data_IF_513610872428
#
_entry.id   IF_513610872428
#
_cell.length_a   1.000
_cell.length_b   1.000
_cell.length_c   1.000
_cell.angle_alpha   90.00
_cell.angle_beta   90.00
_cell.angle_gamma   90.00
#
_symmetry.space_group_name_H-M   'P 1'
#
loop_
_entity.id
_entity.type
_entity.pdbx_description
1 polymer ?
#
# COMPACT_ATOMS: atom_id res chain seq x y z
N UNK A 1 22.25 14.86 2.41
CA UNK A 1 21.42 14.94 2.20
C UNK A 1 21.58 14.46 1.64
N UNK A 2 22.21 14.40 1.47
CA UNK A 2 21.26 14.68 1.07
C UNK A 2 20.42 14.46 0.75
N UNK A 3 20.86 14.24 0.79
CA UNK A 3 19.50 14.32 0.15
C UNK A 3 18.61 15.37 0.13
N UNK A 4 18.11 15.68 -0.96
CA UNK A 4 16.96 16.37 -0.39
C UNK A 4 16.01 15.45 -1.14
N UNK A 5 15.68 14.73 0.06
CA UNK A 5 14.20 13.99 0.22
C UNK A 5 13.21 15.46 -0.13
N UNK A 6 13.17 15.67 -1.92
CA UNK A 6 11.73 16.32 -1.66
C UNK A 6 11.00 15.73 -3.11
N UNK A 7 10.00 16.40 -2.59
CA UNK A 7 8.70 15.72 -3.48
C UNK A 7 8.12 16.55 -4.54
N UNK A 8 8.23 15.86 -5.95
CA UNK A 8 7.70 16.73 -6.83
C UNK A 8 6.10 16.52 -7.21
N UNK A 9 5.20 17.45 -6.36
CA UNK A 9 3.74 17.34 -6.14
C UNK A 9 3.12 17.38 -7.54
N UNK A 10 2.24 16.93 -8.35
CA UNK A 10 1.72 17.00 -9.65
C UNK A 10 0.25 16.29 -9.45
N UNK A 11 -0.62 16.43 -10.17
CA UNK A 11 -1.87 15.90 -10.22
C UNK A 11 -1.68 14.95 -10.97
N UNK A 12 -2.19 14.03 -10.44
CA UNK A 12 -2.26 12.44 -11.63
C UNK A 12 -3.61 11.48 -10.82
N UNK A 13 -3.79 10.54 -12.03
CA UNK A 13 -5.03 9.53 -11.91
C UNK A 13 -4.37 8.43 -11.69
N UNK A 14 -4.51 8.39 -10.02
CA UNK A 14 -4.54 7.52 -8.92
C UNK A 14 -4.60 5.68 -9.47
N UNK A 15 -6.12 5.91 -9.95
CA UNK A 15 -6.63 4.81 -10.92
C UNK A 15 -5.52 4.03 -11.89
N UNK A 16 -4.80 5.12 -12.23
CA UNK A 16 -4.34 4.03 -13.50
C UNK A 16 -2.98 3.32 -12.97
N UNK A 17 -2.45 4.17 -12.11
CA UNK A 17 -1.26 4.02 -11.23
C UNK A 17 -1.10 2.51 -10.29
N UNK A 18 -2.55 2.17 -10.18
CA UNK A 18 -2.65 1.39 -9.13
C UNK A 18 -3.13 -0.24 -10.17
N UNK A 19 -3.44 0.38 -11.10
CA UNK A 19 -3.97 -0.33 -11.99
C UNK A 19 -2.63 -1.05 -12.27
N UNK A 20 -1.60 -0.35 -13.11
CA UNK A 20 -0.58 -0.50 -13.66
C UNK A 20 0.67 -1.45 -12.36
N UNK A 21 0.51 -0.99 -10.97
CA UNK A 21 1.11 -1.68 -10.10
C UNK A 21 0.78 -3.13 -9.95
N UNK A 22 -0.64 -3.04 -9.93
CA UNK A 22 -1.57 -4.82 -10.04
C UNK A 22 -1.43 -5.57 -11.05
N UNK A 23 -0.78 -5.05 -12.42
CA UNK A 23 -0.47 -5.89 -13.56
C UNK A 23 0.78 -6.08 -13.15
N UNK A 24 1.70 -5.10 -12.43
CA UNK A 24 3.28 -5.76 -12.79
C UNK A 24 3.69 -6.65 -11.72
N UNK A 25 2.44 -7.08 -11.22
CA UNK A 25 2.60 -7.60 -9.62
C UNK A 25 1.49 -8.68 -10.03
N UNK A 26 1.16 -9.00 -11.31
CA UNK A 26 0.35 -10.19 -11.47
C UNK A 26 0.94 -11.61 -11.80
N UNK A 27 2.08 -11.65 -12.24
CA UNK A 27 2.77 -12.76 -12.36
C UNK A 27 3.30 -13.42 -10.77
N UNK A 28 4.03 -12.82 -9.74
CA UNK A 28 3.96 -13.08 -8.99
C UNK A 28 2.79 -13.36 -8.12
N UNK A 29 1.39 -12.96 -8.28
CA UNK A 29 0.51 -13.09 -7.29
C UNK A 29 -0.22 -14.74 -7.62
N UNK A 30 -0.15 -14.65 -9.14
CA UNK A 30 -0.48 -16.19 -9.94
C UNK A 30 0.59 -17.10 -9.49
N UNK A 31 1.51 -17.05 -9.10
CA UNK A 31 2.34 -18.08 -8.76
C UNK A 31 2.08 -18.65 -7.18
N UNK A 32 1.36 -17.63 -6.65
CA UNK A 32 0.95 -18.24 -5.00
C UNK A 32 -0.53 -18.13 -5.17
N UNK A 33 -0.94 -18.24 -6.36
CA UNK A 33 -2.39 -18.65 -6.13
C UNK A 33 -3.06 -17.70 -5.35
N UNK A 34 -2.79 -16.33 -5.85
CA UNK A 34 -3.14 -14.89 -5.01
C UNK A 34 -4.44 -14.50 -6.03
N UNK A 35 -5.63 -13.86 -5.96
CA UNK A 35 -6.25 -13.62 -6.39
C UNK A 35 -6.42 -11.93 -6.25
N UNK A 36 -6.10 -11.05 -6.90
CA UNK A 36 -6.09 -9.65 -6.40
C UNK A 36 -7.61 -8.78 -6.86
N UNK A 37 -8.34 -7.83 -6.46
CA UNK A 37 -9.55 -7.78 -6.60
C UNK A 37 -9.16 -5.59 -6.73
N UNK A 38 -9.68 -5.29 -8.04
CA UNK A 38 -9.62 -4.05 -7.71
C UNK A 38 -10.56 -2.95 -8.91
N UNK A 39 -11.43 -2.72 -8.35
CA UNK A 39 -12.43 -1.99 -9.87
C UNK A 39 -11.55 -0.59 -9.76
N UNK A 40 -11.47 -0.45 -11.30
CA UNK A 40 -10.73 0.53 -12.03
C UNK A 40 -11.89 1.36 -13.07
N UNK A 41 -13.18 0.81 -12.71
CA UNK A 41 -14.21 1.53 -13.56
C UNK A 41 -14.46 3.39 -13.21
N UNK A 42 -13.92 3.58 -12.40
CA UNK A 42 -14.05 5.03 -12.53
C UNK A 42 -12.17 5.48 -12.40
N UNK A 43 -12.00 6.78 -12.63
CA UNK A 43 -10.59 7.58 -11.84
C UNK A 43 -11.67 8.64 -11.29
N UNK A 44 -10.02 8.43 -10.45
CA UNK A 44 -9.71 9.34 -9.83
C UNK A 44 -8.70 10.00 -9.12
N UNK A 45 -8.45 11.45 -9.63
CA UNK A 45 -7.35 12.40 -9.38
C UNK A 45 -6.44 12.75 -8.17
N UNK A 46 -5.67 13.09 -8.14
CA UNK A 46 -5.07 13.21 -6.17
C UNK A 46 -3.64 14.15 -7.10
N UNK A 47 -3.24 14.97 -5.80
CA UNK A 47 -2.11 15.41 -6.12
C UNK A 47 -0.74 14.26 -5.24
N UNK A 48 0.23 14.23 -5.65
CA UNK A 48 0.93 13.53 -5.25
C UNK A 48 2.74 13.49 -6.10
N UNK A 49 3.83 12.86 -5.73
CA UNK A 49 4.51 12.75 -6.79
C UNK A 49 4.48 11.21 -7.16
N UNK A 50 4.05 11.01 -8.31
CA UNK A 50 3.57 9.63 -9.09
C UNK A 50 4.61 8.65 -8.67
N UNK A 51 6.07 9.06 -8.93
CA UNK A 51 7.13 7.90 -8.80
C UNK A 51 7.01 7.17 -7.32
N UNK A 52 6.83 8.08 -6.33
CA UNK A 52 6.93 7.90 -4.89
C UNK A 52 5.70 7.00 -4.73
N UNK A 53 4.49 7.39 -4.85
CA UNK A 53 3.14 6.83 -4.45
C UNK A 53 3.33 5.21 -5.40
N UNK A 54 4.28 5.17 -6.37
CA UNK A 54 4.07 3.87 -7.65
C UNK A 54 4.88 2.86 -6.45
N UNK A 55 5.82 3.60 -5.77
CA UNK A 55 7.02 2.92 -4.67
C UNK A 55 5.90 1.98 -3.18
N UNK A 56 5.30 3.14 -3.10
CA UNK A 56 4.32 3.10 -1.65
C UNK A 56 3.02 1.74 -2.27
N UNK A 57 2.80 1.79 -3.32
CA UNK A 57 1.56 0.75 -3.87
C UNK A 57 2.37 -0.51 -4.13
N UNK A 58 3.71 -0.76 -4.63
CA UNK A 58 4.43 -1.23 -4.61
C UNK A 58 4.39 -2.58 -3.73
N UNK A 59 5.11 -1.53 -2.63
CA UNK A 59 5.25 -2.24 -1.04
C UNK A 59 4.46 -2.83 -0.52
N UNK A 60 3.19 -1.85 -0.81
CA UNK A 60 2.17 -1.99 0.15
C UNK A 60 1.54 -3.75 -1.15
N UNK A 61 1.75 -3.70 -1.85
CA UNK A 61 0.78 -5.07 -2.65
C UNK A 61 2.11 -6.07 -2.52
N UNK A 62 3.22 -5.93 -2.79
CA UNK A 62 4.39 -6.74 -2.11
C UNK A 62 4.38 -7.74 -0.72
N UNK A 63 3.73 -6.29 0.51
CA UNK A 63 3.44 -7.10 1.36
C UNK A 63 2.66 -8.43 1.50
N UNK A 64 1.40 -7.57 1.11
CA UNK A 64 0.12 -8.22 0.65
C UNK A 64 0.51 -9.83 0.44
N UNK A 65 1.07 -9.73 -0.95
CA UNK A 65 1.34 -10.89 -1.52
C UNK A 65 2.58 -11.78 -0.22
N UNK A 66 2.74 -11.04 0.39
CA UNK A 66 3.92 -12.08 0.86
C UNK A 66 2.63 -12.91 2.51
N UNK A 67 2.01 -11.86 2.92
CA UNK A 67 1.38 -12.29 3.78
C UNK A 67 0.21 -12.59 3.54
N UNK A 68 -0.09 -13.25 2.75
CA UNK A 68 -1.50 -13.55 2.26
C UNK A 68 -1.90 -14.70 2.09
N UNK A 69 -2.96 -15.65 3.10
CA UNK A 69 -3.25 -17.11 3.77
C UNK A 69 -4.89 -16.73 3.62
N UNK A 70 -5.33 -18.19 3.79
CA UNK A 70 -6.79 -18.90 3.66
C UNK A 70 -6.98 -18.75 2.48
N UNK A 71 -8.17 -18.08 2.12
CA UNK A 71 -8.95 -17.53 0.77
C UNK A 71 -7.94 -17.09 -0.20
N UNK A 72 -6.91 -16.34 0.15
CA UNK A 72 -5.48 -15.90 -0.98
C UNK A 72 -6.27 -15.00 -1.75
N UNK A 73 -6.79 -13.54 -0.98
CA UNK A 73 -7.38 -12.70 -1.80
C UNK A 73 -6.67 -11.31 -1.29
N UNK A 74 -6.45 -10.42 -2.20
CA UNK A 74 -6.19 -9.41 -2.05
C UNK A 74 -7.04 -8.15 -2.60
N UNK A 75 -7.49 -7.57 -1.70
CA UNK A 75 -8.64 -6.33 -2.30
C UNK A 75 -7.55 -4.59 -2.21
N UNK A 76 -7.61 -4.56 -3.37
CA UNK A 76 -7.36 -2.83 -3.59
C UNK A 76 -8.46 -1.83 -3.80
N UNK A 77 -9.17 -1.49 -2.88
CA UNK A 77 -9.94 -0.11 -2.99
C UNK A 77 -9.39 1.15 -2.99
N UNK A 78 -10.31 2.54 -3.03
CA UNK A 78 -10.13 3.59 -2.44
C UNK A 78 -11.28 3.88 -2.14
N UNK A 79 -11.72 5.30 -1.19
CA UNK A 79 -12.76 6.29 -0.97
C UNK A 79 -12.45 7.49 -0.35
N UNK A 80 -13.98 7.99 -0.65
CA UNK A 80 -13.15 9.66 -0.18
C UNK A 80 -13.34 9.94 1.57
N UNK A 81 -12.48 10.65 2.33
CA UNK A 81 -12.69 10.65 3.32
C UNK A 81 -12.49 12.63 3.56
N UNK A 82 -13.88 13.51 3.73
CA UNK A 82 -13.65 14.32 3.49
C UNK A 82 -12.58 15.07 1.96
N UNK A 83 -11.61 15.78 1.91
CA UNK A 83 -10.81 16.37 0.53
C UNK A 83 -9.99 14.97 0.58
N UNK A 84 -9.61 14.18 1.18
CA UNK A 84 -8.46 13.11 0.53
C UNK A 84 -9.37 11.70 0.11
N UNK A 85 -8.27 11.46 -0.46
CA UNK A 85 -8.52 9.71 -1.09
C UNK A 85 -7.55 9.06 -0.29
N UNK A 86 -8.37 8.10 0.42
CA UNK A 86 -7.49 6.64 1.16
C UNK A 86 -7.73 5.79 0.57
N UNK A 87 -6.79 5.20 0.08
CA UNK A 87 -6.57 3.89 -0.76
C UNK A 87 -6.09 3.25 -0.12
N UNK A 88 -6.55 2.04 0.23
CA UNK A 88 -6.28 0.94 1.11
C UNK A 88 -6.03 -0.60 0.06
N UNK A 89 -5.14 -1.54 0.97
CA UNK A 89 -4.65 -2.87 0.02
C UNK A 89 -5.10 -3.88 0.98
N UNK A 90 -6.32 -4.56 1.23
CA UNK A 90 -6.20 -5.58 2.36
C UNK A 90 -5.96 -7.21 1.69
N UNK A 91 -5.29 -7.76 2.53
CA UNK A 91 -5.10 -9.52 2.26
C UNK A 91 -5.55 -9.69 3.28
N UNK A 92 -6.15 -11.33 2.55
CA UNK A 92 -6.57 -12.38 3.60
C UNK A 92 -5.60 -12.96 4.55
N UNK A 93 -5.40 -13.57 5.60
CA UNK A 93 -4.36 -13.74 6.34
C UNK A 93 -4.45 -13.52 8.13
N UNK A 94 -3.08 -13.70 8.89
CA UNK A 94 -3.23 -13.62 10.15
C UNK A 94 -3.36 -12.33 10.46
N UNK A 95 -4.41 -11.61 11.57
CA UNK A 95 -4.05 -10.26 12.07
C UNK A 95 -2.51 -10.41 12.23
N UNK A 96 -2.14 -8.89 12.67
CA UNK A 96 -1.52 -8.25 13.22
C UNK A 96 -1.40 -8.86 14.55
N UNK A 97 -0.39 -8.95 15.27
CA UNK A 97 -0.76 -8.71 16.88
C UNK A 97 -0.91 -7.17 17.42
N UNK A 98 -1.33 -6.80 18.24
CA UNK A 98 -1.81 -5.54 18.22
C UNK A 98 -1.13 -4.79 18.78
N UNK A 99 -0.05 -5.45 19.58
CA UNK A 99 1.28 -4.72 20.10
C UNK A 99 2.38 -5.10 18.50
N UNK A 100 2.24 -4.71 17.90
CA UNK A 100 3.21 -5.22 16.48
C UNK A 100 2.29 -3.66 15.62
N UNK A 101 1.21 -3.15 16.09
CA UNK A 101 0.27 -2.42 14.95
C UNK A 101 1.74 -1.39 14.66
N UNK A 102 1.89 -0.63 15.90
CA UNK A 102 2.61 0.65 15.26
C UNK A 102 4.15 0.48 15.06
N UNK A 103 4.87 -0.98 15.26
CA UNK A 103 5.84 -1.38 14.84
C UNK A 103 6.24 -1.60 13.65
N UNK A 104 5.50 -2.33 12.56
CA UNK A 104 5.23 -2.81 11.68
C UNK A 104 6.28 -1.39 10.90
N UNK A 105 6.29 -0.19 10.66
CA UNK A 105 6.94 0.95 9.85
C UNK A 105 8.24 1.02 10.80
N UNK A 106 8.64 0.11 11.26
CA UNK A 106 10.17 0.40 12.39
C UNK A 106 10.80 -0.24 11.33
N UNK A 107 12.18 0.35 10.87
CA UNK A 107 13.02 -0.95 9.20
C UNK A 107 13.50 -1.75 10.21
N UNK A 108 13.52 -2.98 9.60
CA UNK A 108 14.04 -3.79 9.78
C UNK A 108 12.96 -4.69 10.87
N UNK A 109 12.24 -4.42 11.08
CA UNK A 109 11.23 -4.88 12.44
C UNK A 109 10.19 -6.00 11.37
N UNK A 110 10.31 -7.34 11.69
CA UNK A 110 9.77 -8.35 11.33
C UNK A 110 8.71 -8.58 12.22
N UNK A 111 7.40 -8.97 12.36
CA UNK A 111 6.26 -9.80 13.01
C UNK A 111 6.48 -11.15 13.11
N UNK A 112 7.16 -11.80 12.11
CA UNK A 112 7.71 -13.31 11.75
C UNK A 112 8.50 -13.43 11.33
N UNK A 113 9.83 -13.56 11.64
CA UNK A 113 10.88 -13.35 11.54
C UNK A 113 11.18 -14.94 10.23
N UNK A 114 10.70 -15.88 10.88
CA UNK A 114 11.27 -17.39 10.17
C UNK A 114 9.79 -16.78 8.50
N UNK A 115 8.88 -16.73 9.04
CA UNK A 115 7.86 -16.60 7.44
C UNK A 115 8.67 -15.12 6.06
N UNK A 116 9.13 -13.94 7.08
CA UNK A 116 9.13 -13.31 6.32
C UNK A 116 10.69 -13.27 5.56
N UNK A 117 11.56 -14.13 6.14
CA UNK A 117 13.12 -14.82 5.53
C UNK A 117 12.53 -15.72 4.11
N UNK A 118 11.34 -16.21 4.69
CA UNK A 118 11.35 -17.49 3.44
C UNK A 118 10.82 -16.23 2.35
N UNK A 119 10.03 -15.44 2.41
CA UNK A 119 9.34 -14.59 1.80
C UNK A 119 10.57 -13.72 0.99
N UNK A 120 11.79 -13.65 1.39
CA UNK A 120 13.09 -12.74 1.02
C UNK A 120 12.26 -11.35 1.30
N UNK A 121 11.93 -11.37 2.52
CA UNK A 121 11.20 -9.51 2.66
C UNK A 121 12.17 -8.64 3.70
N UNK A 122 12.85 -7.49 3.36
CA UNK A 122 14.30 -7.28 3.40
C UNK A 122 13.71 -6.45 4.86
N UNK A 123 12.03 -6.11 5.11
CA UNK A 123 11.75 -5.60 6.58
C UNK A 123 12.17 -4.08 6.80
N UNK A 124 12.23 -3.06 4.72
CA UNK A 124 12.60 -2.37 5.10
C UNK A 124 10.92 -1.89 4.11
N UNK A 125 10.25 -1.94 3.74
CA UNK A 125 8.85 -1.82 2.90
C UNK A 125 8.48 -1.08 3.04
N UNK A 126 7.73 -1.17 4.55
CA UNK A 126 6.51 -0.19 5.23
C UNK A 126 7.88 0.40 5.86
N UNK A 127 8.77 0.91 5.94
CA UNK A 127 9.21 1.86 6.57
C UNK A 127 9.43 3.20 5.33
N UNK A 128 9.41 2.59 4.12
CA UNK A 128 9.50 3.43 3.26
C UNK A 128 8.17 3.87 3.02
N UNK A 129 7.15 3.56 2.70
CA UNK A 129 6.18 3.89 2.91
C UNK A 129 5.82 5.23 4.08
N UNK A 130 6.25 4.71 5.08
CA UNK A 130 6.13 5.85 6.48
C UNK A 130 6.74 6.83 5.56
N UNK A 131 8.41 6.88 4.91
CA UNK A 131 8.92 8.00 5.16
C UNK A 131 8.36 8.71 3.58
N UNK A 132 7.78 8.12 2.48
CA UNK A 132 7.28 9.19 1.39
C UNK A 132 5.73 9.36 2.23
N UNK A 133 5.37 8.97 2.59
CA UNK A 133 4.19 9.51 2.79
C UNK A 133 4.09 10.56 4.01
N UNK A 134 5.46 11.15 4.83
CA UNK A 134 5.80 12.29 5.82
C UNK A 134 6.16 12.98 4.94
N UNK A 135 6.69 12.57 3.75
CA UNK A 135 7.11 14.09 2.73
C UNK A 135 5.99 14.46 1.90
N UNK A 136 4.76 13.70 2.19
CA UNK A 136 4.11 14.13 1.57
C UNK A 136 2.77 15.07 2.49
N UNK A 137 3.47 14.90 3.56
CA UNK A 137 2.34 15.42 4.87
C UNK A 137 1.36 14.71 5.12
N UNK A 138 1.20 13.58 4.49
CA UNK A 138 -0.15 12.73 4.35
C UNK A 138 0.13 11.30 5.16
N UNK A 139 -1.39 10.91 5.77
CA UNK A 139 -1.14 9.48 6.41
C UNK A 139 -1.19 8.42 5.82
N UNK A 140 -0.49 7.56 6.86
CA UNK A 140 -0.77 5.91 5.99
C UNK A 140 -1.08 5.37 7.74
N UNK A 141 -1.13 4.25 7.82
CA UNK A 141 -2.14 3.21 8.47
C UNK A 141 -2.42 2.15 8.30
N UNK A 142 -2.63 1.04 9.42
CA UNK A 142 -2.99 -0.04 9.36
C UNK A 142 -3.89 -0.67 10.04
N UNK A 143 -4.93 -1.60 9.71
CA UNK A 143 -6.28 -1.67 10.50
C UNK A 143 -6.10 -2.97 10.42
N UNK A 144 -5.95 -4.01 11.45
CA UNK A 144 -6.78 -5.52 11.30
C UNK A 144 -8.33 -5.73 11.40
N UNK A 145 -8.54 -6.72 10.44
CA UNK A 145 -9.83 -6.82 9.84
C UNK A 145 -10.22 -8.46 10.52
N UNK A 146 -11.46 -8.79 10.15
CA UNK A 146 -11.84 -9.84 11.29
C UNK A 146 -11.31 -11.40 10.27
N UNK A 147 -11.13 -11.04 9.04
CA UNK A 147 -10.15 -11.74 8.13
C UNK A 147 -8.83 -11.58 7.51
N UNK A 148 -8.35 -10.27 7.86
CA UNK A 148 -6.81 -10.08 7.09
C UNK A 148 -6.26 -9.15 7.73
N UNK A 149 -6.01 -7.99 7.25
CA UNK A 149 -5.28 -6.67 7.65
C UNK A 149 -5.00 -6.03 6.78
N UNK A 150 -5.50 -4.65 6.56
CA UNK A 150 -5.47 -3.66 5.63
C UNK A 150 -4.67 -2.37 6.06
N UNK A 151 -3.64 -2.29 5.03
CA UNK A 151 -2.71 -1.13 4.95
C UNK A 151 -3.47 0.27 3.67
N UNK A 152 -3.36 1.10 4.71
CA UNK A 152 -4.00 2.58 3.72
C UNK A 152 -3.06 4.01 3.67
N UNK A 153 -3.27 4.58 2.83
CA UNK A 153 -2.55 5.88 2.50
C UNK A 153 -3.38 6.61 2.00
N UNK A 154 -3.14 7.85 2.46
CA UNK A 154 -4.40 9.21 1.88
C UNK A 154 -3.62 9.94 1.15
N UNK A 155 -3.99 10.39 -0.12
CA UNK A 155 -3.55 11.67 -0.47
C UNK A 155 -4.60 13.23 -0.93
N UNK A 156 -4.19 13.92 -0.89
CA UNK A 156 -5.08 14.88 -1.40
C UNK A 156 -5.92 14.91 -2.65
N UNK A 157 -7.41 14.47 -2.53
CA UNK A 157 -7.98 14.95 -3.79
C UNK A 157 -7.84 16.13 -4.66
N UNK A 158 -7.41 15.67 -6.33
CA UNK A 158 -7.93 17.01 -6.86
C UNK A 158 -9.00 16.98 -7.41
N UNK A 159 -9.85 18.37 -6.85
CA UNK A 159 -11.17 18.51 -7.08
C UNK A 159 -11.00 19.65 -8.42
N UNK A 160 -11.90 19.10 -9.65
CA UNK A 160 -12.09 19.33 -11.07
C UNK A 160 -13.51 20.07 -10.93
N UNK A 161 -13.24 21.67 -11.00
CA UNK A 161 -14.45 22.09 -11.26
C UNK A 161 -14.82 22.40 -12.19
N UNK A 162 -16.20 21.91 -12.87
CA UNK A 162 -16.61 21.65 -14.22
C UNK A 162 -17.34 23.14 -14.41
#
# INVERSE_FOLDING_TARGET
EFGKDTVDIERFDITEVIAGVINSSSLMAAQNDINIVFDDSRHEYVWGDVFKIEEVLTNYISNAINHCEGRKEIVVSYKKVDNKLRVSVFNTGKQIPEDSLDKVWIKFYKVDKARTREYGGSGIGLSIVKAIMELHNQKCGVINRDDGVEFWFELELCIVNS
#
